data_IF_099108140436
#
_entry.id   IF_099108140436
#
_cell.length_a   1.000
_cell.length_b   1.000
_cell.length_c   1.000
_cell.angle_alpha   90.00
_cell.angle_beta   90.00
_cell.angle_gamma   90.00
#
_symmetry.space_group_name_H-M   'P 1'
#
loop_
_entity.id
_entity.type
_entity.pdbx_description
1 polymer ?
#
# COMPACT_ATOMS: atom_id res chain seq x y z
N UNK A 1 45.80 -34.46 -23.56
CA UNK A 1 43.86 -34.44 -22.83
C UNK A 1 43.79 -33.05 -22.91
N UNK A 2 43.52 -31.95 -24.03
CA UNK A 2 43.07 -30.58 -24.01
C UNK A 2 41.61 -30.66 -23.56
N UNK A 3 40.91 -29.78 -22.45
CA UNK A 3 39.86 -29.85 -22.23
C UNK A 3 39.43 -28.30 -22.57
N UNK A 4 38.68 -27.80 -23.08
CA UNK A 4 38.55 -26.69 -23.91
C UNK A 4 37.19 -26.36 -22.70
N UNK A 5 37.00 -25.11 -22.08
CA UNK A 5 35.89 -24.75 -21.25
C UNK A 5 35.22 -23.78 -22.54
N UNK A 6 34.08 -24.16 -23.19
CA UNK A 6 32.77 -23.26 -23.59
C UNK A 6 32.21 -22.24 -22.45
N UNK A 7 32.54 -20.89 -22.82
CA UNK A 7 32.10 -19.65 -22.19
C UNK A 7 30.74 -19.67 -22.68
N UNK A 8 29.79 -19.86 -21.96
CA UNK A 8 28.54 -19.68 -22.61
C UNK A 8 27.70 -18.12 -22.02
N UNK A 9 27.85 -17.51 -23.33
CA UNK A 9 27.52 -15.66 -22.83
C UNK A 9 25.97 -15.78 -23.23
N UNK A 10 25.72 -15.36 -22.00
CA UNK A 10 24.39 -15.37 -21.65
C UNK A 10 23.31 -14.10 -21.98
N UNK A 11 23.04 -13.70 -23.02
CA UNK A 11 22.16 -12.63 -23.55
C UNK A 11 21.26 -12.07 -22.54
N UNK A 12 21.22 -11.10 -21.93
CA UNK A 12 20.50 -10.47 -20.83
C UNK A 12 19.29 -9.63 -22.07
N UNK A 13 18.07 -9.97 -22.20
CA UNK A 13 17.05 -9.35 -23.14
C UNK A 13 16.45 -8.73 -21.66
N UNK A 14 16.94 -7.34 -21.92
CA UNK A 14 15.86 -6.05 -20.77
C UNK A 14 14.46 -5.83 -21.87
N UNK A 15 13.55 -6.20 -20.31
CA UNK A 15 12.45 -6.05 -21.00
C UNK A 15 12.11 -4.83 -21.44
N UNK A 16 11.32 -4.47 -22.03
CA UNK A 16 11.33 -2.89 -22.33
C UNK A 16 10.12 -2.12 -21.18
N UNK A 17 10.22 -1.55 -20.82
CA UNK A 17 9.11 -0.68 -19.58
C UNK A 17 8.36 -0.04 -20.56
N UNK A 18 7.19 -0.70 -20.27
CA UNK A 18 5.33 -0.79 -20.77
C UNK A 18 5.77 1.04 -21.09
N UNK A 19 5.63 1.62 -21.99
CA UNK A 19 5.27 2.77 -21.90
C UNK A 19 3.77 3.40 -21.36
N UNK A 20 3.90 4.44 -20.80
CA UNK A 20 2.86 5.38 -20.15
C UNK A 20 1.79 5.30 -20.70
N UNK A 21 0.63 4.93 -20.94
CA UNK A 21 -0.48 5.14 -21.52
C UNK A 21 -0.99 6.60 -21.91
N UNK A 22 -0.62 7.47 -23.16
CA UNK A 22 -0.52 8.57 -23.06
C UNK A 22 -2.62 8.86 -24.10
N UNK A 23 -3.14 9.19 -22.75
CA UNK A 23 -4.85 9.18 -24.11
C UNK A 23 -4.99 10.83 -24.69
N UNK A 24 -5.33 10.57 -25.87
CA UNK A 24 -5.41 11.96 -26.82
C UNK A 24 -6.93 12.74 -26.45
N UNK A 25 -6.57 13.59 -25.58
CA UNK A 25 -8.24 14.28 -25.61
C UNK A 25 -8.62 15.60 -26.80
N UNK A 26 -9.33 15.19 -27.59
CA UNK A 26 -9.57 16.41 -28.45
C UNK A 26 -10.73 17.09 -28.19
N UNK A 27 -10.11 18.61 -27.93
CA UNK A 27 -11.60 19.37 -27.48
C UNK A 27 -12.03 20.37 -28.81
N UNK A 28 -11.11 20.43 -30.15
CA UNK A 28 -11.84 20.86 -31.09
C UNK A 28 -11.25 20.23 -32.58
N UNK A 29 -11.93 19.86 -33.41
CA UNK A 29 -11.74 19.59 -34.96
C UNK A 29 -10.06 19.90 -35.40
N UNK A 30 -9.02 19.09 -35.14
CA UNK A 30 -7.69 18.83 -35.38
C UNK A 30 -6.57 19.88 -33.88
N UNK A 31 -7.29 20.03 -32.86
CA UNK A 31 -6.57 20.03 -31.87
C UNK A 31 -6.49 18.74 -31.00
N UNK A 32 -5.61 17.99 -30.50
CA UNK A 32 -5.62 16.90 -29.52
C UNK A 32 -4.25 17.92 -28.58
N UNK A 33 -4.67 17.49 -27.13
CA UNK A 33 -3.84 17.24 -25.86
C UNK A 33 -3.09 16.13 -25.63
N UNK A 34 -2.20 15.95 -25.41
CA UNK A 34 -1.85 14.21 -24.53
C UNK A 34 -2.26 14.73 -23.17
N UNK A 35 -2.93 14.07 -22.64
CA UNK A 35 -3.24 14.20 -20.93
C UNK A 35 -2.17 12.28 -20.52
N UNK A 36 -1.64 12.98 -19.56
CA UNK A 36 -0.63 12.18 -18.62
C UNK A 36 -1.42 11.07 -18.01
N UNK A 37 -2.40 10.05 -18.03
CA UNK A 37 -3.36 9.50 -17.25
C UNK A 37 -2.43 8.42 -16.33
N UNK A 38 -2.79 8.92 -15.13
CA UNK A 38 -2.01 7.54 -13.66
C UNK A 38 -3.84 6.34 -14.04
N UNK A 39 -3.40 5.44 -13.72
CA UNK A 39 -4.27 3.92 -13.43
C UNK A 39 -4.37 4.03 -12.18
N UNK A 40 -5.63 3.66 -11.89
CA UNK A 40 -6.09 3.72 -9.96
C UNK A 40 -5.21 2.70 -9.58
N UNK A 41 -4.99 1.43 -10.32
CA UNK A 41 -3.34 0.60 -9.84
C UNK A 41 -2.21 1.15 -9.32
N UNK A 42 -1.56 2.06 -10.31
CA UNK A 42 -0.55 2.77 -10.11
C UNK A 42 -1.00 3.99 -8.92
N UNK A 43 -1.77 4.74 -8.67
CA UNK A 43 -2.46 5.68 -7.82
C UNK A 43 -1.93 5.19 -6.35
N UNK A 44 -2.85 3.54 -6.12
CA UNK A 44 -2.70 3.24 -4.82
C UNK A 44 -1.42 2.71 -4.48
N UNK A 45 -0.14 2.31 -5.41
CA UNK A 45 1.10 2.75 -4.89
C UNK A 45 1.93 4.02 -4.96
N UNK A 46 1.68 4.63 -5.22
CA UNK A 46 2.58 6.18 -5.74
C UNK A 46 3.48 6.03 -3.58
N UNK A 47 2.52 6.13 -2.40
CA UNK A 47 3.25 6.28 -1.46
C UNK A 47 3.05 4.72 -0.68
N UNK A 48 3.05 3.60 -1.32
CA UNK A 48 3.24 2.36 -0.63
C UNK A 48 4.22 1.37 -1.49
N UNK A 49 5.22 0.81 -1.14
CA UNK A 49 5.96 0.00 -1.60
C UNK A 49 5.66 -0.99 -2.18
N UNK A 50 5.41 -1.75 -3.47
CA UNK A 50 5.08 -3.11 -3.61
C UNK A 50 5.96 -4.14 -3.58
N UNK A 51 5.52 -5.08 -2.62
CA UNK A 51 6.35 -6.62 -2.97
C UNK A 51 6.43 -7.19 -3.66
N UNK A 52 8.04 -7.59 -3.98
CA UNK A 52 8.39 -8.81 -5.57
C UNK A 52 8.46 -9.96 -5.15
N UNK A 53 8.02 -10.69 -3.93
CA UNK A 53 8.33 -11.72 -4.01
C UNK A 53 6.88 -12.28 -2.82
N UNK A 54 6.03 -13.26 -2.76
CA UNK A 54 5.04 -13.65 -1.54
C UNK A 54 5.56 -13.43 -0.52
N UNK A 55 6.79 -13.75 -0.19
CA UNK A 55 6.98 -13.62 1.06
C UNK A 55 7.63 -12.39 1.66
N UNK A 56 7.84 -11.23 0.87
CA UNK A 56 9.02 -9.90 0.92
C UNK A 56 7.68 -9.16 1.68
N UNK A 57 6.33 -9.24 2.15
CA UNK A 57 5.46 -8.42 2.75
C UNK A 57 6.32 -7.74 3.97
N UNK A 58 7.01 -7.99 4.37
CA UNK A 58 7.44 -7.66 5.77
C UNK A 58 8.83 -6.51 5.21
N UNK A 59 9.76 -6.48 4.16
CA UNK A 59 10.55 -5.61 3.75
C UNK A 59 9.76 -4.45 2.77
N UNK A 60 8.53 -5.00 2.43
CA UNK A 60 7.65 -3.69 1.45
C UNK A 60 6.93 -2.86 3.05
N UNK A 61 6.64 -3.79 3.24
CA UNK A 61 5.85 -2.80 4.26
C UNK A 61 6.97 -2.01 5.61
N UNK A 62 7.82 -2.48 6.09
CA UNK A 62 9.11 -1.39 6.65
C UNK A 62 9.54 -0.52 5.76
N UNK A 63 9.44 -0.66 4.21
CA UNK A 63 10.34 0.67 3.09
C UNK A 63 9.37 1.39 2.80
N UNK A 64 7.97 1.12 3.09
CA UNK A 64 6.59 1.91 3.08
C UNK A 64 6.92 2.64 4.42
N UNK A 65 7.08 1.97 5.30
CA UNK A 65 6.49 2.62 6.80
C UNK A 65 7.83 4.13 7.02
N UNK A 66 9.47 4.12 6.51
CA UNK A 66 10.05 4.56 6.41
C UNK A 66 9.85 5.61 5.05
N UNK A 67 9.86 5.11 4.29
CA UNK A 67 10.13 5.91 3.50
C UNK A 67 8.88 7.08 3.19
N UNK A 68 7.67 6.80 3.35
CA UNK A 68 6.33 7.66 3.02
C UNK A 68 5.95 7.97 4.78
N UNK A 69 6.32 7.79 5.70
CA UNK A 69 5.68 8.03 7.00
C UNK A 69 6.80 8.82 7.93
N UNK A 70 7.96 8.30 7.91
CA UNK A 70 9.01 8.82 8.65
C UNK A 70 10.08 9.55 7.73
N UNK A 71 9.89 9.96 6.44
CA UNK A 71 10.86 10.62 5.27
C UNK A 71 12.59 10.25 5.73
N UNK A 72 12.25 8.79 5.69
CA UNK A 72 13.66 7.54 5.48
C UNK A 72 13.96 7.25 4.40
N UNK A 73 13.95 7.16 3.28
CA UNK A 73 13.78 6.47 1.68
C UNK A 73 14.42 5.41 1.66
N UNK A 74 13.83 4.68 1.42
CA UNK A 74 14.55 2.93 1.24
C UNK A 74 13.80 2.40 0.61
N UNK A 75 14.92 1.56 -0.59
CA UNK A 75 13.68 0.67 -1.43
C UNK A 75 13.46 -0.42 -0.79
N UNK A 76 12.09 -1.60 -1.35
CA UNK A 76 11.81 -3.01 -0.93
C UNK A 76 13.00 -3.60 -1.07
N UNK A 77 13.91 -3.77 -2.19
CA UNK A 77 15.52 -4.57 -2.64
C UNK A 77 16.46 -4.32 -1.26
N UNK A 78 16.59 -3.27 -0.85
CA UNK A 78 17.36 -2.81 0.31
C UNK A 78 16.81 -3.60 1.70
N UNK A 79 15.99 -3.28 1.98
CA UNK A 79 15.14 -3.68 2.99
C UNK A 79 15.39 -5.22 2.83
N UNK A 80 14.95 -5.41 2.16
CA UNK A 80 15.16 -7.30 2.20
C UNK A 80 16.30 -7.59 2.01
N UNK A 81 17.22 -7.36 1.19
CA UNK A 81 18.72 -7.73 1.50
C UNK A 81 19.20 -7.80 2.26
N UNK A 82 19.11 -6.81 3.70
CA UNK A 82 19.85 -6.77 4.92
C UNK A 82 19.22 -7.30 5.86
N UNK A 83 17.71 -7.41 5.79
CA UNK A 83 16.87 -8.06 6.64
C UNK A 83 17.20 -10.07 6.41
N UNK A 84 17.05 -9.67 4.99
CA UNK A 84 17.49 -11.64 4.40
C UNK A 84 19.04 -11.95 5.60
N UNK A 85 19.56 -11.02 5.03
CA UNK A 85 21.41 -11.45 5.55
C UNK A 85 21.07 -11.60 7.10
N UNK A 86 20.65 -10.69 7.83
CA UNK A 86 20.49 -10.85 8.96
C UNK A 86 19.76 -11.74 10.01
N UNK A 87 18.83 -12.44 9.52
CA UNK A 87 17.81 -13.14 9.14
C UNK A 87 17.51 -14.95 9.58
N UNK A 88 16.92 -15.24 10.25
CA UNK A 88 16.94 -16.92 9.64
C UNK A 88 16.33 -17.23 8.40
N UNK A 89 17.20 -17.50 7.24
CA UNK A 89 16.66 -17.71 6.30
C UNK A 89 16.00 -18.53 5.48
N UNK A 90 16.21 -19.78 6.30
CA UNK A 90 15.57 -20.84 6.13
C UNK A 90 13.91 -20.88 6.64
N UNK A 91 13.90 -19.89 7.53
CA UNK A 91 12.54 -19.54 8.25
C UNK A 91 11.57 -18.58 6.98
N UNK A 92 12.63 -17.76 6.92
CA UNK A 92 11.63 -16.09 5.94
C UNK A 92 11.43 -17.32 5.08
N UNK A 93 12.08 -17.27 3.96
CA UNK A 93 11.91 -18.73 2.73
C UNK A 93 10.10 -18.93 2.94
N UNK A 94 9.44 -19.39 4.20
CA UNK A 94 8.42 -20.74 4.56
C UNK A 94 7.75 -19.53 4.92
N UNK A 95 7.56 -18.83 5.66
CA UNK A 95 6.80 -18.08 6.41
C UNK A 95 6.84 -16.42 6.66
N UNK A 96 7.84 -15.90 5.08
CA UNK A 96 8.44 -14.62 5.51
C UNK A 96 8.55 -13.78 6.90
N UNK A 97 8.81 -12.85 6.83
CA UNK A 97 9.77 -11.69 7.82
C UNK A 97 8.70 -11.97 9.18
N UNK A 98 9.33 -11.89 10.14
CA UNK A 98 9.00 -11.87 11.63
C UNK A 98 8.99 -10.21 12.29
N UNK A 99 8.44 -9.91 12.66
CA UNK A 99 8.42 -8.84 13.69
C UNK A 99 9.72 -8.19 14.50
N UNK A 100 10.27 -9.65 14.60
CA UNK A 100 11.49 -9.61 15.32
C UNK A 100 12.60 -8.97 14.01
N UNK A 101 12.84 -9.69 12.84
CA UNK A 101 13.32 -8.95 11.46
C UNK A 101 13.30 -7.46 11.68
N UNK A 102 11.98 -6.95 11.46
CA UNK A 102 11.55 -5.93 11.10
C UNK A 102 12.41 -5.54 12.09
N UNK A 103 11.99 -5.53 13.88
CA UNK A 103 12.20 -4.74 14.95
C UNK A 103 14.21 -4.29 14.84
N UNK A 104 14.47 -5.46 14.26
CA UNK A 104 16.47 -5.61 13.76
C UNK A 104 16.97 -4.78 13.00
N UNK A 105 15.96 -4.75 11.94
CA UNK A 105 16.66 -3.93 10.90
C UNK A 105 16.25 -2.02 11.10
N UNK A 106 15.21 -2.00 11.93
CA UNK A 106 15.01 -0.65 12.49
C UNK A 106 15.45 -0.05 13.47
N UNK A 107 16.45 -0.75 14.53
CA UNK A 107 16.97 -0.61 15.12
C UNK A 107 18.55 -0.28 14.35
N UNK A 108 19.00 -0.99 13.47
CA UNK A 108 20.26 -0.56 12.50
C UNK A 108 20.19 0.89 12.14
N UNK A 109 19.19 1.09 11.58
CA UNK A 109 19.40 2.04 11.16
C UNK A 109 18.49 3.29 12.43
N UNK A 110 18.51 3.02 13.61
CA UNK A 110 18.70 4.53 14.43
C UNK A 110 16.99 4.07 15.26
N UNK A 111 15.77 3.48 14.78
CA UNK A 111 14.86 3.36 15.00
C UNK A 111 14.56 2.53 16.13
N UNK A 112 13.67 3.02 17.38
CA UNK A 112 13.53 1.90 18.15
C UNK A 112 11.96 1.76 17.95
N UNK A 113 11.42 0.90 18.17
CA UNK A 113 10.21 -0.11 17.92
C UNK A 113 10.07 -1.31 18.50
N UNK A 114 8.44 -1.33 18.63
CA UNK A 114 8.14 -2.11 19.80
C UNK A 114 6.41 -2.32 19.01
N UNK A 115 6.20 -4.05 19.65
CA UNK A 115 4.87 -3.85 19.59
C UNK A 115 4.58 -3.91 20.93
N UNK A 116 2.70 -3.20 20.94
CA UNK A 116 1.84 -2.71 21.61
C UNK A 116 0.52 -3.45 21.63
N UNK A 117 -0.20 -3.93 22.44
CA UNK A 117 -1.32 -4.67 22.36
C UNK A 117 -2.36 -3.39 22.94
N UNK A 118 -2.69 -2.05 22.14
CA UNK A 118 -3.39 -1.73 22.63
C UNK A 118 -4.65 -1.15 21.30
N UNK A 119 -5.34 -0.53 21.83
CA UNK A 119 -6.75 -0.12 20.39
C UNK A 119 -6.45 0.78 19.68
N UNK A 120 -6.43 0.32 18.59
CA UNK A 120 -6.19 1.59 17.14
C UNK A 120 -6.46 2.90 17.26
N UNK A 121 -7.23 3.40 18.03
CA UNK A 121 -7.56 4.68 18.41
C UNK A 121 -6.14 5.37 18.85
N UNK A 122 -5.61 4.83 19.68
CA UNK A 122 -4.91 5.13 20.17
C UNK A 122 -3.15 5.93 18.97
N UNK A 123 -3.77 5.70 17.60
CA UNK A 123 -2.49 5.58 16.81
C UNK A 123 -3.37 6.70 16.24
N UNK A 124 -4.36 7.08 16.68
CA UNK A 124 -5.04 8.90 16.10
C UNK A 124 -4.76 10.03 17.08
N UNK A 125 -4.48 9.32 17.83
CA UNK A 125 -4.48 10.47 19.05
C UNK A 125 -2.41 10.28 19.25
N UNK A 126 -1.78 9.60 19.19
CA UNK A 126 -0.54 9.52 18.83
C UNK A 126 -0.22 10.23 17.66
N UNK A 127 -1.08 10.24 16.66
CA UNK A 127 -0.35 10.54 15.41
C UNK A 127 0.91 9.37 14.83
N UNK A 128 0.52 8.45 14.93
CA UNK A 128 1.93 8.01 14.68
C UNK A 128 1.06 6.46 13.76
N UNK A 129 1.95 6.01 12.66
CA UNK A 129 1.77 5.09 12.09
C UNK A 129 2.48 3.58 12.29
N UNK A 130 1.55 2.70 11.91
CA UNK A 130 2.01 1.24 12.42
C UNK A 130 1.80 -0.02 11.59
N UNK A 131 2.97 -0.82 11.76
CA UNK A 131 3.33 -2.02 10.94
C UNK A 131 2.17 -2.95 11.79
N UNK A 132 1.19 -4.07 11.25
CA UNK A 132 0.22 -4.73 11.63
C UNK A 132 0.15 -5.85 11.04
N UNK A 133 -0.12 -7.34 11.58
CA UNK A 133 -0.24 -8.49 10.98
C UNK A 133 -1.61 -8.69 10.13
N UNK A 134 -1.75 -8.74 9.34
CA UNK A 134 -3.97 -9.45 9.18
C UNK A 134 -3.72 -10.57 8.42
N UNK A 135 -4.92 -10.98 8.73
CA UNK A 135 -5.09 -12.67 8.12
C UNK A 135 -6.62 -12.56 6.96
N UNK A 136 -5.67 -12.47 6.28
CA UNK A 136 -7.03 -12.22 4.78
C UNK A 136 -7.35 -13.93 3.79
N UNK A 137 -7.96 -14.21 4.10
CA UNK A 137 -8.56 -15.81 3.91
C UNK A 137 -7.25 -16.92 3.79
N UNK A 138 -6.85 -17.13 4.78
CA UNK A 138 -5.77 -17.55 5.97
C UNK A 138 -4.45 -17.48 5.11
N UNK A 139 -4.35 -16.17 4.30
CA UNK A 139 -3.31 -15.50 3.71
C UNK A 139 -2.15 -14.45 5.32
N UNK A 140 -1.39 -14.65 5.78
CA UNK A 140 -1.22 -14.01 6.91
C UNK A 140 -0.05 -12.65 5.99
N UNK A 141 -0.07 -11.45 6.01
CA UNK A 141 0.69 -10.54 5.60
C UNK A 141 1.08 -8.98 6.47
N UNK A 142 2.01 -8.90 6.33
CA UNK A 142 2.32 -7.51 7.18
C UNK A 142 1.72 -5.65 6.08
N UNK A 143 0.75 -5.05 7.11
CA UNK A 143 0.30 -3.98 6.92
C UNK A 143 1.12 -2.86 7.03
N UNK A 144 1.00 -1.56 6.42
CA UNK A 144 1.31 -0.27 7.49
C UNK A 144 -0.02 0.64 7.54
N UNK A 145 -0.44 0.78 9.21
CA UNK A 145 -2.05 1.62 8.79
C UNK A 145 -1.50 3.13 9.40
N UNK A 146 -1.49 3.67 7.72
CA UNK A 146 -1.02 4.75 7.89
C UNK A 146 -2.04 6.33 8.06
N UNK A 147 -3.09 5.73 8.33
CA UNK A 147 -4.49 6.65 8.97
C UNK A 147 -5.45 5.86 9.70
N UNK A 148 -6.43 6.64 10.36
CA UNK A 148 -7.36 6.05 10.99
C UNK A 148 -8.48 7.71 11.02
N UNK A 149 -9.27 7.62 10.30
CA UNK A 149 -10.76 8.46 10.31
C UNK A 149 -12.22 8.46 10.23
N UNK A 150 -12.67 8.86 10.72
CA UNK A 150 -14.75 8.69 10.65
C UNK A 150 -14.96 7.02 10.78
N UNK A 151 -14.25 6.19 11.49
CA UNK A 151 -14.21 4.66 11.62
C UNK A 151 -13.60 3.88 10.27
N UNK A 152 -13.00 4.35 9.80
CA UNK A 152 -12.30 3.84 8.45
C UNK A 152 -10.92 4.00 8.82
N UNK A 153 -10.47 2.60 8.33
CA UNK A 153 -8.22 2.12 8.56
C UNK A 153 -7.87 2.39 7.19
N UNK A 154 -7.13 3.40 7.09
CA UNK A 154 -6.50 3.43 5.87
C UNK A 154 -4.92 2.48 5.99
N UNK A 155 -4.55 1.60 5.08
CA UNK A 155 -3.61 0.29 4.70
C UNK A 155 -3.15 1.15 3.80
N UNK A 156 -1.50 0.94 3.70
CA UNK A 156 -0.18 0.93 2.92
C UNK A 156 -0.26 -0.87 2.96
N UNK A 157 -0.76 -1.62 1.59
CA UNK A 157 -0.64 -2.78 1.99
C UNK A 157 0.25 -3.20 0.67
N UNK A 158 1.39 -3.48 1.04
CA UNK A 158 2.57 -4.27 -0.23
C UNK A 158 1.82 -4.53 -1.59
N UNK A 159 0.89 -5.94 -1.29
CA UNK A 159 0.31 -6.66 -2.14
C UNK A 159 -0.60 -5.70 -3.11
N UNK A 160 -1.64 -4.80 -2.49
CA UNK A 160 -2.76 -3.94 -2.91
C UNK A 160 -2.45 -2.70 -2.90
N UNK A 161 -1.70 -2.05 -2.88
CA UNK A 161 -1.34 -0.62 -2.84
C UNK A 161 -2.06 0.49 -1.62
N UNK A 162 -2.24 1.47 -1.58
CA UNK A 162 -3.22 2.15 -0.49
C UNK A 162 -4.43 1.80 -0.59
N UNK A 163 -5.57 1.40 0.27
CA UNK A 163 -6.75 1.49 0.40
C UNK A 163 -7.03 1.05 2.10
N UNK A 164 -8.54 2.10 1.93
CA UNK A 164 -9.55 1.81 3.36
C UNK A 164 -10.13 1.05 3.06
N UNK A 165 -10.70 0.33 4.41
CA UNK A 165 -11.74 -0.32 4.57
C UNK A 165 -12.17 0.59 6.17
N UNK A 166 -13.47 -0.27 6.05
CA UNK A 166 -14.17 -0.38 7.60
C UNK A 166 -13.53 -0.46 8.88
N UNK A 167 -13.78 0.15 10.13
CA UNK A 167 -12.95 -0.67 11.01
C UNK A 167 -13.26 -1.99 11.18
N UNK A 168 -14.93 -2.14 11.17
CA UNK A 168 -15.57 -3.41 11.57
C UNK A 168 -14.46 -4.76 10.57
N UNK A 169 -14.47 -4.09 9.36
CA UNK A 169 -13.34 -5.17 8.38
C UNK A 169 -12.32 -5.14 8.88
N UNK A 170 -11.66 -4.25 9.08
CA UNK A 170 -10.22 -4.38 9.78
C UNK A 170 -9.74 -5.26 10.90
N UNK A 171 -11.26 -5.10 11.84
CA UNK A 171 -10.90 -6.23 13.00
C UNK A 171 -11.18 -7.38 12.85
N UNK A 172 -11.87 -8.00 11.80
CA UNK A 172 -12.02 -9.23 11.69
C UNK A 172 -10.88 -9.62 10.80
N UNK A 173 -9.91 -8.54 10.35
CA UNK A 173 -8.69 -9.62 9.68
C UNK A 173 -7.44 -9.15 10.43
N UNK A 174 -7.78 -8.18 11.57
CA UNK A 174 -6.29 -8.12 12.69
C UNK A 174 -6.49 -8.87 14.22
N UNK A 175 -5.92 -10.30 13.86
CA UNK A 175 -6.19 -11.30 15.06
C UNK A 175 -5.31 -11.30 15.92
N UNK A 176 -3.99 -10.68 15.69
CA UNK A 176 -3.08 -10.68 16.75
C UNK A 176 -3.19 -8.96 17.87
N UNK A 177 -4.11 -8.24 17.39
CA UNK A 177 -4.37 -7.32 18.21
C UNK A 177 -3.17 -6.38 18.38
N UNK A 178 -1.69 -6.80 17.69
CA UNK A 178 -0.41 -6.23 18.15
C UNK A 178 -0.19 -4.78 16.98
N UNK A 179 -0.08 -3.35 17.46
CA UNK A 179 0.32 -2.30 16.52
C UNK A 179 2.19 -2.78 17.12
N UNK A 180 2.88 -2.73 15.86
CA UNK A 180 4.24 -2.39 15.98
C UNK A 180 4.20 -1.05 15.76
N UNK A 181 5.17 -0.04 16.52
CA UNK A 181 5.64 1.30 16.07
C UNK A 181 6.77 1.75 16.37
N UNK A 182 7.45 2.29 15.75
CA UNK A 182 8.47 3.24 16.10
C UNK A 182 8.00 4.43 17.07
N UNK A 183 8.70 4.83 18.19
CA UNK A 183 8.62 5.22 19.53
C UNK A 183 9.28 6.57 19.79
N UNK A 184 10.85 6.51 19.10
CA UNK A 184 11.90 7.48 19.39
C UNK A 184 11.95 8.88 18.41
N UNK A 185 10.90 8.74 16.82
CA UNK A 185 10.65 9.71 16.13
C UNK A 185 9.25 10.26 15.62
N UNK A 186 8.70 10.27 16.81
CA UNK A 186 7.27 10.69 16.83
C UNK A 186 7.31 11.71 16.03
N UNK A 187 8.02 12.84 16.18
CA UNK A 187 8.03 13.92 15.34
C UNK A 187 8.10 14.42 13.79
N UNK A 188 8.66 13.13 13.59
CA UNK A 188 8.92 12.60 12.03
C UNK A 188 7.70 12.14 11.58
N UNK A 189 6.83 11.52 12.14
CA UNK A 189 5.51 10.35 11.59
C UNK A 189 4.54 10.94 11.42
N UNK A 190 4.36 10.54 9.94
CA UNK A 190 3.11 10.93 9.05
C UNK A 190 2.26 9.88 9.30
N UNK A 191 0.92 10.33 9.85
CA UNK A 191 0.06 9.75 10.16
C UNK A 191 -1.19 10.40 9.35
N UNK A 192 -2.33 10.14 9.09
CA UNK A 192 -3.54 10.84 8.47
C UNK A 192 -3.40 11.60 7.10
N UNK A 193 -2.16 11.50 6.64
CA UNK A 193 -1.94 12.22 5.27
C UNK A 193 -3.10 12.70 4.57
N UNK A 194 -3.61 13.65 3.81
CA UNK A 194 -4.34 14.25 2.99
C UNK A 194 -4.09 13.27 1.77
N UNK A 195 -2.89 13.07 1.60
CA UNK A 195 -2.30 12.50 -0.12
C UNK A 195 -2.77 11.08 0.23
N UNK A 196 -2.53 10.47 1.08
CA UNK A 196 -2.31 9.15 1.00
C UNK A 196 -4.37 8.76 1.06
N UNK A 197 -5.12 9.69 1.81
CA UNK A 197 -6.54 9.46 1.76
C UNK A 197 -7.19 9.69 0.68
N UNK A 198 -6.57 10.28 -0.32
CA UNK A 198 -6.74 10.84 -1.94
C UNK A 198 -6.95 9.46 -2.96
N UNK A 199 -5.97 8.12 -2.80
CA UNK A 199 -6.39 7.42 -3.67
C UNK A 199 -7.36 6.37 -2.53
N UNK A 200 -7.73 6.59 -1.88
CA UNK A 200 -9.21 5.68 -1.18
C UNK A 200 -10.25 6.89 -0.76
N UNK A 201 -11.34 7.23 -1.49
CA UNK A 201 -11.76 9.01 -1.44
C UNK A 201 -13.31 7.33 -0.79
N UNK A 202 -14.08 7.97 0.22
CA UNK A 202 -15.14 7.95 0.72
C UNK A 202 -15.90 8.02 -0.82
N UNK A 203 -17.12 6.98 -0.68
CA UNK A 203 -18.31 6.94 -1.38
C UNK A 203 -19.13 8.47 -0.89
N UNK A 204 -19.71 9.33 -1.38
CA UNK A 204 -20.49 9.86 -0.79
C UNK A 204 -22.15 9.10 -0.05
N UNK A 205 -22.11 8.30 -0.62
CA UNK A 205 -23.23 7.17 -0.75
C UNK A 205 -24.50 7.68 0.48
N UNK A 206 -24.11 7.99 1.75
CA UNK A 206 -24.61 8.72 2.82
C UNK A 206 -25.39 10.04 2.45
N UNK A 207 -24.86 10.71 1.87
CA UNK A 207 -24.91 12.14 1.46
C UNK A 207 -25.59 12.50 0.05
N UNK A 208 -25.56 11.46 -0.90
CA UNK A 208 -25.65 11.90 -2.38
C UNK A 208 -27.06 11.19 -2.61
N UNK A 209 -27.77 10.61 -2.18
CA UNK A 209 -29.05 9.55 -3.06
C UNK A 209 -30.08 10.27 -1.76
N UNK A 210 -31.00 11.74 -1.96
CA UNK A 210 -32.12 10.97 -1.73
C UNK A 210 -33.07 10.08 -2.46
N UNK A 211 -33.23 9.07 -2.13
CA UNK A 211 -34.04 8.36 -2.80
C UNK A 211 -35.61 8.89 -3.71
N UNK A 212 -35.94 10.13 -3.12
CA UNK A 212 -36.50 10.49 -3.83
C UNK A 212 -36.47 11.83 -4.43
N UNK A 213 -35.08 12.29 -5.00
CA UNK A 213 -34.76 12.64 -6.11
C UNK A 213 -34.48 12.20 -7.44
N UNK A 214 -34.14 11.07 -7.26
CA UNK A 214 -33.72 10.22 -8.56
C UNK A 214 -35.03 9.22 -9.80
N UNK A 215 -36.53 9.55 -8.92
CA UNK A 215 -37.85 9.61 -10.10
C UNK A 215 -37.45 10.86 -10.76
N UNK A 216 -37.36 12.11 -11.04
CA UNK A 216 -37.48 12.74 -12.15
C UNK A 216 -36.37 12.48 -13.34
N UNK A 217 -35.46 11.87 -12.55
CA UNK A 217 -33.91 11.65 -13.51
C UNK A 217 -33.89 10.74 -14.64
N UNK A 218 -34.00 9.51 -14.21
CA UNK A 218 -33.87 7.74 -14.89
C UNK A 218 -35.01 7.53 -15.71
N UNK A 219 -36.24 8.05 -16.33
CA UNK A 219 -37.23 8.23 -16.87
C UNK A 219 -37.65 9.36 -17.77
N UNK A 220 -37.11 9.51 -18.78
CA UNK A 220 -37.66 10.14 -19.70
C UNK A 220 -39.37 9.84 -20.13
N UNK A 221 -40.10 10.46 -19.45
CA UNK A 221 -41.27 10.17 -19.79
C UNK A 221 -41.90 10.46 -21.55
N UNK A 222 -41.90 9.13 -22.03
CA UNK A 222 -42.97 9.51 -23.67
C UNK A 222 -43.93 9.95 -22.95
N UNK A 223 -44.33 11.00 -23.99
CA UNK A 223 -45.33 11.43 -24.00
C UNK A 223 -46.46 10.84 -24.53
N UNK A 224 -47.80 11.11 -24.91
CA UNK A 224 -48.84 10.36 -25.75
C UNK A 224 -49.03 11.42 -27.08
N UNK A 225 -48.10 9.89 -27.90
CA UNK A 225 -47.75 10.85 -28.98
C UNK A 225 -46.27 10.59 -30.06
N UNK A 226 -45.47 9.97 -29.28
CA UNK A 226 -44.12 9.79 -29.72
C UNK A 226 -44.09 7.83 -30.21
N UNK A 227 -44.89 8.00 -31.56
CA UNK A 227 -45.14 6.85 -32.36
C UNK A 227 -44.04 6.94 -33.10
#
# INVERSE_FOLDING_TARGET
MKIAYAVGLALLVAAPAAPAMKVEVQTSPGTSYPVKMTSLKEARFRNTVRQKYDFSCGSAAVATLLTYQYGDPIDEQSAFDIMYEHGDQAKIGKEGFSLLDIKRFLASRGFQADGFDVPLERLEVEGVPAIVLINERGYHHFVVVKGYKKGRVLLGDPARGTRAMSRRRFDALWTNRIVFVIHNERDRAIFNSPRDWAVAPAAPIAEGIERNGLGPIVMPKRGPGDI
#
